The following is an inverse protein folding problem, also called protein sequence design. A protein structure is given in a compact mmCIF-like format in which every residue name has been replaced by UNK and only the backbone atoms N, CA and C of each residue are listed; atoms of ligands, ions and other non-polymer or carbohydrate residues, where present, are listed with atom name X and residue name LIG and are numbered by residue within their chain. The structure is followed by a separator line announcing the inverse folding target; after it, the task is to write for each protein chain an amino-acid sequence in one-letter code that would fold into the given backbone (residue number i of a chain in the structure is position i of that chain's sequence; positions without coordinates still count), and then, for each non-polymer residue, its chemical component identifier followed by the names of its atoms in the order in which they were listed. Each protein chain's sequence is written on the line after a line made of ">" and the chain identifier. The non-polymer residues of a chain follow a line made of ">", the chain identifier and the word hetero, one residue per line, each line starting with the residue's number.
data_IF_863706000782
#
_entry.id   IF_863706000782
#
_cell.length_a   1.000
_cell.length_b   1.000
_cell.length_c   1.000
_cell.angle_alpha   90.00
_cell.angle_beta   90.00
_cell.angle_gamma   90.00
#
_symmetry.space_group_name_H-M   'P 1'
#
loop_
_entity.id
_entity.type
_entity.pdbx_description
1 polymer ?
#
# COMPACT_ATOMS: atom_id res chain seq x y z
N UNK A 1 23.71 42.53 22.58
CA UNK A 1 22.60 43.02 21.78
C UNK A 1 22.59 42.21 20.74
N UNK A 2 21.61 40.91 20.94
CA UNK A 2 20.25 40.83 19.30
C UNK A 2 20.10 39.41 19.72
N UNK A 3 19.60 38.97 21.30
CA UNK A 3 18.38 37.73 21.07
C UNK A 3 17.24 38.06 21.08
N UNK A 4 16.75 39.66 20.89
CA UNK A 4 15.10 40.09 21.26
C UNK A 4 14.40 39.78 19.70
N UNK A 5 14.85 39.69 18.64
CA UNK A 5 14.69 39.80 17.21
C UNK A 5 13.74 38.51 16.41
N UNK A 6 14.20 37.46 16.80
CA UNK A 6 14.03 36.48 16.08
C UNK A 6 12.68 35.51 16.33
N UNK A 7 12.40 36.12 18.25
CA UNK A 7 10.77 35.44 18.95
C UNK A 7 9.54 36.33 18.27
N UNK A 8 9.68 37.28 17.83
CA UNK A 8 8.15 38.14 17.05
C UNK A 8 7.74 37.51 15.51
N UNK A 9 8.54 37.21 14.84
CA UNK A 9 7.69 36.41 14.05
C UNK A 9 7.25 35.29 13.83
N UNK A 10 7.63 34.71 14.49
CA UNK A 10 6.99 33.27 14.83
C UNK A 10 5.76 33.11 15.51
N UNK A 11 5.22 34.82 15.75
CA UNK A 11 3.96 34.53 17.16
C UNK A 11 2.63 34.26 16.18
N UNK A 12 2.50 34.76 14.62
CA UNK A 12 1.74 34.46 13.99
C UNK A 12 0.83 33.60 13.44
N UNK A 13 1.85 32.57 13.53
CA UNK A 13 1.39 31.03 13.52
C UNK A 13 1.25 30.17 14.58
N UNK A 14 1.00 30.18 15.68
CA UNK A 14 0.83 29.56 16.74
C UNK A 14 -0.21 29.09 16.76
N UNK A 15 -1.84 30.10 16.94
CA UNK A 15 -2.89 29.56 16.52
C UNK A 15 -3.07 29.02 15.30
N UNK A 16 -2.28 29.33 14.23
CA UNK A 16 -3.46 28.29 13.27
C UNK A 16 -2.43 26.54 13.30
N UNK A 17 -1.30 26.86 13.78
CA UNK A 17 -0.99 25.44 14.24
C UNK A 17 -1.81 24.33 15.08
N UNK A 18 -1.87 25.34 16.42
CA UNK A 18 -2.81 24.40 17.14
C UNK A 18 -4.20 24.28 16.64
N UNK A 19 -4.72 24.99 15.99
CA UNK A 19 -6.12 24.60 15.40
C UNK A 19 -6.11 23.80 14.62
N UNK A 20 -5.07 23.08 13.70
CA UNK A 20 -4.48 22.16 12.51
C UNK A 20 -4.98 20.80 13.54
N UNK A 21 -4.29 20.68 14.87
CA UNK A 21 -4.23 20.12 15.50
C UNK A 21 -5.64 19.42 16.34
N UNK A 22 -6.12 20.33 16.62
CA UNK A 22 -7.66 20.39 16.91
C UNK A 22 -8.31 19.73 16.51
N UNK A 23 -8.63 20.52 14.80
CA UNK A 23 -9.09 19.83 13.32
C UNK A 23 -8.87 17.92 13.53
N UNK A 24 -7.84 17.81 13.41
CA UNK A 24 -7.11 16.56 13.26
C UNK A 24 -7.29 15.14 14.44
N UNK A 25 -7.67 15.98 15.35
CA UNK A 25 -8.01 15.03 17.03
C UNK A 25 -9.38 14.34 16.63
N UNK A 26 -10.82 14.97 16.45
CA UNK A 26 -11.90 13.75 16.36
C UNK A 26 -11.51 12.45 15.09
N UNK A 27 -11.00 12.73 14.13
CA UNK A 27 -10.69 11.26 13.13
C UNK A 27 -9.28 10.43 14.08
N UNK A 28 -8.23 11.22 14.52
CA UNK A 28 -7.65 10.42 15.76
C UNK A 28 -8.13 9.41 16.47
N UNK A 29 -9.52 10.32 16.69
CA UNK A 29 -9.83 9.18 18.21
C UNK A 29 -10.69 8.31 17.60
N UNK A 30 -11.42 8.33 16.26
CA UNK A 30 -12.07 7.04 16.10
C UNK A 30 -11.53 6.50 15.18
N UNK A 31 -10.07 6.63 14.90
CA UNK A 31 -9.05 5.75 14.39
C UNK A 31 -7.94 4.81 15.20
N UNK A 32 -8.02 5.59 16.58
CA UNK A 32 -7.43 4.47 17.55
C UNK A 32 -7.50 3.47 17.75
N UNK A 33 -6.39 2.67 18.17
CA UNK A 33 -6.06 1.33 18.40
C UNK A 33 -7.12 0.79 16.53
N UNK A 34 -6.79 1.42 15.30
CA UNK A 34 -7.30 0.64 14.47
C UNK A 34 -6.23 0.29 13.45
N UNK A 35 -6.08 -0.78 12.80
CA UNK A 35 -5.06 -1.83 12.12
C UNK A 35 -5.41 -0.93 10.48
N UNK A 36 -4.63 -0.42 10.30
CA UNK A 36 -4.35 0.60 8.70
C UNK A 36 -3.18 -0.05 7.83
N UNK A 37 -4.01 -0.82 6.76
CA UNK A 37 -3.09 -1.60 5.97
C UNK A 37 -3.09 -0.68 4.82
N UNK A 38 -1.40 -0.09 4.69
CA UNK A 38 -1.51 0.73 3.64
C UNK A 38 -0.35 -0.11 2.58
N UNK A 39 -0.74 0.58 1.05
CA UNK A 39 -0.25 -0.26 -0.02
C UNK A 39 0.33 0.79 -0.51
N UNK A 40 2.07 0.81 0.10
CA UNK A 40 2.75 1.51 -0.62
C UNK A 40 3.62 1.15 -2.15
N UNK A 41 3.19 1.95 -3.10
CA UNK A 41 4.31 1.62 -4.50
C UNK A 41 4.16 3.37 -5.39
N UNK A 42 4.28 2.41 -6.74
CA UNK A 42 3.87 3.99 -7.55
C UNK A 42 5.71 4.63 -7.54
N UNK A 43 4.83 5.67 -8.17
CA UNK A 43 6.19 7.19 -8.13
C UNK A 43 7.13 7.23 -6.74
N UNK A 44 5.77 7.16 -5.56
CA UNK A 44 5.91 7.23 -4.27
C UNK A 44 7.40 6.76 -4.11
N UNK A 45 7.35 5.39 -4.24
CA UNK A 45 8.59 4.75 -4.04
C UNK A 45 9.76 5.03 -4.89
N UNK A 46 10.39 6.05 -5.73
CA UNK A 46 11.39 6.15 -6.52
C UNK A 46 11.74 7.52 -5.96
N UNK A 47 11.11 8.55 -5.71
CA UNK A 47 11.09 9.78 -5.58
C UNK A 47 11.48 10.11 -4.11
N UNK A 48 12.76 10.23 -3.49
CA UNK A 48 13.28 10.19 -2.17
C UNK A 48 12.64 11.17 -1.24
N UNK A 49 12.12 12.46 -1.27
CA UNK A 49 11.35 13.10 -0.99
C UNK A 49 10.23 12.56 -0.43
N UNK A 50 9.28 12.03 -1.72
CA UNK A 50 7.91 11.50 -1.03
C UNK A 50 8.38 9.89 -0.16
N UNK A 51 9.00 9.19 -0.48
CA UNK A 51 9.49 8.34 0.44
C UNK A 51 9.81 8.58 2.01
N UNK A 52 10.32 9.40 1.90
CA UNK A 52 10.59 10.40 3.18
C UNK A 52 9.65 10.95 3.71
N UNK A 53 8.53 11.55 3.03
CA UNK A 53 7.13 11.65 3.19
C UNK A 53 6.50 10.84 4.09
N UNK A 54 6.44 10.03 3.19
CA UNK A 54 5.49 8.31 3.81
C UNK A 54 6.31 7.54 4.86
N UNK A 55 7.58 7.48 5.05
CA UNK A 55 8.27 7.42 6.30
C UNK A 55 7.49 8.17 7.56
N UNK A 56 7.91 9.26 7.78
CA UNK A 56 7.13 10.14 8.16
C UNK A 56 5.62 10.41 8.77
N UNK A 57 4.69 9.85 7.95
CA UNK A 57 3.25 10.13 7.82
C UNK A 57 3.05 8.53 8.90
N UNK A 58 3.66 7.70 8.47
CA UNK A 58 3.69 5.79 8.91
C UNK A 58 3.97 6.22 10.55
N UNK A 59 5.21 6.56 10.94
CA UNK A 59 5.68 7.45 11.98
C UNK A 59 5.00 7.96 12.95
N UNK A 60 4.15 8.92 12.21
CA UNK A 60 2.89 9.67 13.09
C UNK A 60 1.67 9.04 13.23
N UNK A 61 0.65 8.09 12.54
CA UNK A 61 0.49 7.16 12.52
C UNK A 61 0.19 6.10 14.08
N UNK A 62 1.76 5.58 13.59
CA UNK A 62 2.27 4.73 14.94
C UNK A 62 1.92 5.84 16.06
N UNK A 63 2.64 6.82 16.13
CA UNK A 63 2.75 7.89 17.52
C UNK A 63 1.04 8.56 18.33
N UNK A 64 0.42 8.28 17.19
CA UNK A 64 -0.74 8.43 17.67
C UNK A 64 -1.94 7.80 17.60
N UNK A 65 -1.51 6.12 18.10
CA UNK A 65 -2.29 5.17 18.62
C UNK A 65 -2.81 4.33 17.52
N UNK A 66 -2.98 4.38 16.51
CA UNK A 66 -2.95 3.75 14.97
C UNK A 66 -2.17 2.62 14.70
N UNK A 67 -2.31 1.66 13.85
CA UNK A 67 -1.80 0.14 13.88
C UNK A 67 -1.57 0.23 12.41
N UNK A 68 -0.37 1.03 12.03
CA UNK A 68 -0.12 0.62 10.18
C UNK A 68 0.56 -0.81 10.06
N UNK A 69 0.55 -0.96 8.60
CA UNK A 69 0.94 -2.16 8.31
C UNK A 69 0.78 -2.13 7.01
N UNK A 70 2.07 -1.73 6.49
CA UNK A 70 2.83 -1.47 5.09
C UNK A 70 2.91 -2.89 4.23
N UNK A 71 2.10 -2.73 3.40
CA UNK A 71 2.70 -3.53 1.58
C UNK A 71 3.20 -3.18 0.64
N UNK A 72 4.23 -3.34 0.77
CA UNK A 72 4.84 -2.70 -0.63
C UNK A 72 5.14 -3.42 -1.92
N UNK A 73 5.16 -2.33 -2.89
CA UNK A 73 5.13 -2.85 -4.24
C UNK A 73 7.45 -2.98 -4.64
N UNK A 74 7.40 -2.54 -6.03
CA UNK A 74 8.62 -2.77 -6.10
C UNK A 74 8.83 -2.62 -7.92
N UNK A 75 7.83 -2.69 -8.93
CA UNK A 75 7.71 -3.17 -10.01
C UNK A 75 9.12 -2.32 -10.56
N UNK A 76 8.75 -1.21 -11.08
CA UNK A 76 9.55 -0.26 -11.74
C UNK A 76 11.05 -0.45 -11.34
N UNK A 77 11.44 -0.96 -9.71
CA UNK A 77 12.97 -1.24 -9.44
C UNK A 77 12.91 -2.92 -9.73
N UNK A 78 12.61 -3.52 -9.54
CA UNK A 78 12.78 -4.65 -10.20
C UNK A 78 12.89 -4.54 -11.92
N UNK A 79 12.26 -3.86 -12.38
CA UNK A 79 12.09 -3.75 -13.60
C UNK A 79 13.72 -3.17 -14.13
N UNK A 80 13.85 -2.62 -13.43
CA UNK A 80 15.53 -1.50 -13.65
C UNK A 80 16.62 -2.59 -13.03
N UNK A 81 16.44 -3.88 -12.58
CA UNK A 81 17.55 -5.00 -11.99
C UNK A 81 17.60 -5.96 -12.96
N UNK A 82 16.55 -6.09 -13.61
CA UNK A 82 16.30 -7.39 -14.22
C UNK A 82 16.86 -6.94 -15.90
N UNK A 83 16.42 -5.28 -16.10
CA UNK A 83 17.35 -4.94 -17.31
C UNK A 83 19.03 -4.87 -17.17
N UNK A 84 19.50 -4.13 -16.14
CA UNK A 84 20.62 -4.37 -15.43
C UNK A 84 21.38 -6.04 -16.10
N UNK A 85 20.59 -6.96 -15.85
CA UNK A 85 21.56 -8.45 -16.00
C UNK A 85 20.74 -8.49 -17.02
N UNK A 86 20.34 -7.69 -18.03
CA UNK A 86 20.19 -8.37 -18.93
C UNK A 86 18.90 -9.49 -19.68
N UNK A 87 17.91 -9.37 -18.45
CA UNK A 87 16.42 -10.14 -18.75
C UNK A 87 15.42 -9.49 -18.67
N UNK A 88 14.66 -9.32 -19.83
CA UNK A 88 13.79 -9.01 -20.34
C UNK A 88 12.43 -9.17 -19.57
N UNK A 89 11.64 -7.92 -18.69
CA UNK A 89 10.38 -8.19 -18.30
C UNK A 89 9.39 -8.37 -19.34
N UNK A 90 8.70 -9.22 -19.20
CA UNK A 90 7.02 -9.44 -19.78
C UNK A 90 5.85 -9.16 -18.85
N UNK A 91 4.72 -8.51 -19.36
CA UNK A 91 3.68 -8.59 -18.43
C UNK A 91 2.39 -8.82 -19.37
N UNK A 92 1.34 -9.90 -18.72
CA UNK A 92 -0.01 -10.18 -19.03
C UNK A 92 -0.40 -10.09 -18.40
N UNK A 93 -2.17 -9.18 -19.06
CA UNK A 93 -2.61 -8.44 -18.01
C UNK A 93 -2.48 -7.49 -16.89
N UNK A 94 -1.13 -6.79 -16.89
CA UNK A 94 -0.49 -5.87 -15.83
C UNK A 94 0.16 -6.98 -15.08
N UNK A 95 0.56 -8.21 -15.06
CA UNK A 95 0.91 -9.11 -13.97
C UNK A 95 2.04 -9.56 -14.84
N UNK A 96 3.05 -9.48 -14.47
CA UNK A 96 4.71 -9.99 -14.40
C UNK A 96 4.93 -10.96 -14.76
N UNK A 97 5.25 -11.98 -15.89
CA UNK A 97 5.81 -13.51 -15.89
C UNK A 97 6.93 -13.37 -15.23
N UNK A 98 7.17 -14.24 -14.48
CA UNK A 98 7.60 -14.60 -13.70
C UNK A 98 8.60 -16.11 -13.63
N UNK A 99 10.11 -16.25 -14.92
CA UNK A 99 11.00 -17.04 -14.77
C UNK A 99 11.42 -17.82 -13.58
N UNK A 100 12.31 -19.00 -13.81
CA UNK A 100 13.19 -19.04 -12.80
C UNK A 100 14.61 -18.53 -12.50
N UNK A 101 14.53 -17.58 -13.48
CA UNK A 101 15.86 -16.48 -13.28
C UNK A 101 15.52 -15.10 -12.49
N UNK A 102 14.53 -14.40 -12.92
CA UNK A 102 13.67 -13.45 -12.45
C UNK A 102 13.12 -13.81 -11.51
N UNK A 103 12.52 -14.55 -10.70
CA UNK A 103 11.98 -14.99 -9.47
C UNK A 103 12.89 -14.80 -8.05
N UNK A 104 14.53 -15.64 -8.53
CA UNK A 104 15.50 -14.90 -7.25
C UNK A 104 16.16 -13.86 -6.89
N UNK A 105 16.00 -13.02 -8.32
CA UNK A 105 16.16 -11.91 -8.10
C UNK A 105 15.06 -10.57 -7.46
N UNK A 106 14.04 -11.08 -8.20
CA UNK A 106 12.41 -10.54 -7.44
C UNK A 106 12.99 -10.38 -5.99
N UNK A 107 12.51 -12.12 -5.52
CA UNK A 107 13.20 -12.20 -4.20
C UNK A 107 14.08 -11.31 -3.29
N UNK A 108 15.23 -10.95 -4.14
CA UNK A 108 16.24 -10.18 -3.52
C UNK A 108 16.30 -8.64 -3.26
N UNK A 109 15.06 -7.84 -4.60
CA UNK A 109 15.09 -6.88 -5.02
C UNK A 109 14.05 -6.23 -3.75
N UNK A 110 13.17 -7.35 -3.43
CA UNK A 110 11.43 -7.28 -3.04
C UNK A 110 11.99 -7.37 -0.97
N UNK A 111 12.24 -8.08 -1.08
CA UNK A 111 12.98 -8.76 0.46
C UNK A 111 14.04 -8.09 0.94
N UNK A 112 15.33 -8.07 0.05
CA UNK A 112 16.65 -7.38 0.79
C UNK A 112 16.51 -5.46 0.36
N UNK A 113 16.61 -5.36 -0.87
CA UNK A 113 16.87 -3.71 -1.19
C UNK A 113 15.60 -2.85 -0.61
N UNK A 114 14.20 -3.21 -1.48
CA UNK A 114 13.22 -2.07 -1.19
C UNK A 114 13.12 -2.60 0.28
N UNK A 115 12.14 -3.47 0.80
CA UNK A 115 11.64 -3.89 2.33
C UNK A 115 12.73 -3.22 3.37
N UNK A 116 14.22 -3.32 3.39
CA UNK A 116 14.73 -2.65 4.13
C UNK A 116 15.37 -1.38 4.09
N UNK A 117 15.15 -0.47 2.66
CA UNK A 117 15.05 1.13 2.57
C UNK A 117 14.11 1.20 3.41
N UNK A 118 12.34 0.81 2.80
CA UNK A 118 11.87 1.21 3.96
C UNK A 118 11.81 1.61 5.25
N UNK A 119 12.29 0.16 5.98
CA UNK A 119 12.94 -0.19 7.14
C UNK A 119 13.50 0.85 7.52
N UNK A 120 14.49 1.19 6.93
CA UNK A 120 15.59 2.15 7.40
C UNK A 120 15.09 3.43 7.49
N UNK A 121 14.08 3.82 6.59
CA UNK A 121 13.23 5.46 6.39
C UNK A 121 12.49 5.36 7.56
N UNK A 122 11.80 4.46 7.92
CA UNK A 122 10.69 4.52 8.90
C UNK A 122 11.72 4.59 10.52
N UNK A 123 12.55 3.73 10.46
CA UNK A 123 13.52 4.30 11.50
C UNK A 123 14.21 5.77 12.00
N UNK A 124 14.87 5.74 10.77
CA UNK A 124 15.28 7.32 10.68
C UNK A 124 14.90 8.33 11.59
N UNK A 125 13.41 8.14 11.27
CA UNK A 125 12.55 9.25 11.52
C UNK A 125 11.75 9.06 12.78
N UNK A 126 12.30 7.79 13.65
CA UNK A 126 12.22 7.32 15.06
C UNK A 126 10.74 6.58 15.11
N UNK A 127 10.72 5.92 14.15
CA UNK A 127 9.92 4.55 14.37
C UNK A 127 10.71 3.06 14.50
N UNK A 128 9.72 2.37 14.84
CA UNK A 128 10.43 0.58 14.84
C UNK A 128 9.68 -0.12 14.02
N UNK A 129 10.05 -0.14 12.56
CA UNK A 129 9.46 -1.02 11.52
C UNK A 129 10.26 -2.25 11.54
N UNK A 130 9.66 -3.48 11.39
CA UNK A 130 10.31 -4.98 11.32
C UNK A 130 10.00 -5.60 9.84
N UNK A 131 11.06 -5.96 9.10
CA UNK A 131 10.19 -5.94 7.26
C UNK A 131 10.46 -7.85 7.13
N UNK A 132 9.67 -7.89 6.98
CA UNK A 132 9.00 -9.44 6.42
C UNK A 132 8.87 -9.67 4.82
N UNK A 133 9.09 -10.92 4.71
CA UNK A 133 8.58 -11.36 3.22
C UNK A 133 7.32 -12.26 3.40
N UNK A 134 6.32 -12.58 2.62
CA UNK A 134 5.16 -13.27 2.69
C UNK A 134 5.91 -15.06 2.94
N UNK A 135 7.21 -15.01 3.04
CA UNK A 135 7.67 -16.44 3.85
C UNK A 135 7.82 -16.34 5.16
N UNK A 136 8.07 -15.32 5.37
CA UNK A 136 8.67 -15.19 7.11
C UNK A 136 7.40 -16.07 7.81
N UNK A 137 7.40 -16.71 8.62
CA UNK A 137 6.79 -17.34 9.81
C UNK A 137 5.06 -18.02 8.91
N UNK A 138 5.85 -18.50 7.28
CA UNK A 138 4.46 -18.53 6.58
C UNK A 138 3.04 -17.68 5.86
N UNK A 139 3.40 -16.03 6.63
CA UNK A 139 2.71 -15.36 6.62
C UNK A 139 1.74 -15.31 5.40
N UNK A 140 2.10 -15.59 4.02
CA UNK A 140 1.50 -15.98 2.69
C UNK A 140 1.42 -16.99 1.99
N UNK A 141 0.48 -17.62 2.29
CA UNK A 141 0.88 -18.98 1.27
C UNK A 141 0.53 -18.59 0.10
N UNK A 142 0.54 -19.31 -1.19
CA UNK A 142 0.92 -19.15 -2.52
C UNK A 142 0.17 -20.46 -3.33
N UNK A 143 -0.23 -19.93 -4.49
CA UNK A 143 -0.46 -20.92 -5.45
C UNK A 143 -0.01 -20.26 -6.77
N UNK A 144 0.45 -20.97 -7.72
CA UNK A 144 0.95 -20.60 -9.25
C UNK A 144 -0.33 -20.09 -9.30
N UNK A 145 0.03 -18.88 -10.14
CA UNK A 145 -1.02 -18.45 -11.23
C UNK A 145 -1.25 -18.50 -12.81
N UNK A 146 -2.57 -19.00 -13.07
CA UNK A 146 -3.09 -19.94 -14.35
C UNK A 146 -3.77 -18.76 -14.67
N UNK A 147 -4.04 -17.84 -16.01
CA UNK A 147 -4.46 -17.25 -16.79
C UNK A 147 -5.67 -17.27 -17.29
N UNK A 148 -7.31 -16.08 -17.14
CA UNK A 148 -8.25 -16.35 -17.11
C UNK A 148 -8.68 -15.86 -18.86
N UNK A 149 -10.13 -15.94 -18.63
CA UNK A 149 -10.71 -15.10 -20.04
C UNK A 149 -9.81 -15.25 -21.62
N UNK A 150 -9.31 -14.04 -21.82
CA UNK A 150 -8.58 -14.32 -23.26
C UNK A 150 -7.40 -15.20 -23.09
N UNK A 151 -6.08 -14.86 -21.69
CA UNK A 151 -5.32 -15.36 -21.56
C UNK A 151 -5.44 -17.35 -20.64
N UNK A 152 -6.39 -17.51 -21.04
CA UNK A 152 -7.13 -18.87 -20.38
C UNK A 152 -5.82 -19.96 -20.73
N UNK A 153 -5.69 -20.61 -19.10
CA UNK A 153 -4.37 -21.08 -19.52
C UNK A 153 -3.25 -20.73 -19.91
N UNK A 154 -2.56 -19.72 -19.59
CA UNK A 154 -1.65 -19.27 -19.57
C UNK A 154 -0.94 -19.23 -18.51
N UNK A 155 0.32 -19.79 -18.87
CA UNK A 155 1.70 -19.78 -18.19
C UNK A 155 2.31 -18.68 -17.37
N UNK A 156 1.73 -17.86 -16.38
CA UNK A 156 2.89 -17.13 -15.64
C UNK A 156 3.80 -17.39 -14.98
N UNK A 157 4.05 -18.72 -14.53
CA UNK A 157 5.61 -19.18 -14.28
C UNK A 157 5.46 -19.29 -12.27
N UNK A 158 6.51 -18.27 -11.85
CA UNK A 158 6.50 -18.21 -10.74
C UNK A 158 5.79 -16.79 -10.20
N UNK A 159 4.65 -16.39 -10.99
CA UNK A 159 4.06 -15.47 -10.48
C UNK A 159 2.91 -16.70 -10.14
N UNK A 160 2.20 -15.70 -8.88
CA UNK A 160 1.72 -16.40 -7.77
C UNK A 160 0.35 -15.65 -7.56
N UNK A 161 -0.74 -16.14 -7.00
CA UNK A 161 -1.79 -15.77 -6.13
C UNK A 161 -2.03 -15.87 -4.88
N UNK A 162 -2.55 -15.46 -3.77
CA UNK A 162 -2.68 -15.62 -2.29
C UNK A 162 -3.72 -17.08 -2.23
N UNK A 163 -3.33 -17.70 -1.95
CA UNK A 163 -4.31 -19.10 -1.60
C UNK A 163 -4.71 -18.70 -0.02
N UNK A 164 -3.83 -18.56 0.75
CA UNK A 164 -4.24 -18.17 2.55
C UNK A 164 -2.93 -17.52 2.74
N UNK A 165 -3.71 -16.75 4.27
CA UNK A 165 -2.62 -15.48 4.97
C UNK A 165 -2.45 -15.86 6.25
N UNK A 166 -1.77 -16.36 7.08
CA UNK A 166 -1.53 -16.43 8.63
C UNK A 166 -0.81 -15.30 9.05
N UNK A 167 -1.88 -14.68 9.76
CA UNK A 167 -2.06 -13.10 10.32
C UNK A 167 -1.33 -13.65 11.73
N UNK A 168 -0.53 -14.77 12.17
CA UNK A 168 -0.03 -14.71 13.69
C UNK A 168 1.60 -13.92 13.74
N UNK A 169 2.20 -13.81 12.85
CA UNK A 169 3.48 -12.78 12.69
C UNK A 169 2.67 -11.34 12.93
N UNK A 170 1.93 -11.10 11.87
CA UNK A 170 1.32 -9.26 11.82
C UNK A 170 1.01 -9.27 13.19
N UNK A 171 0.22 -10.13 13.72
CA UNK A 171 -0.67 -9.61 15.02
C UNK A 171 0.30 -9.98 16.22
N UNK A 172 1.50 -10.59 16.30
CA UNK A 172 2.70 -10.39 17.11
C UNK A 172 3.52 -9.10 17.32
N UNK A 173 3.71 -8.50 15.76
CA UNK A 173 4.22 -7.23 15.77
C UNK A 173 3.00 -5.96 16.36
N UNK A 174 1.60 -6.53 16.10
CA UNK A 174 1.24 -5.56 16.07
C UNK A 174 0.89 -4.55 17.45
N UNK A 175 0.87 -6.16 18.36
CA UNK A 175 0.70 -6.20 19.81
C UNK A 175 2.08 -5.15 20.67
N UNK A 176 3.06 -4.61 20.09
CA UNK A 176 4.23 -4.23 20.28
C UNK A 176 4.36 -2.61 19.29
N UNK A 177 5.47 -1.65 19.41
CA UNK A 177 5.56 -0.71 19.33
C UNK A 177 6.19 -0.57 17.52
N UNK A 178 6.32 -2.24 17.14
CA UNK A 178 6.92 -2.70 15.94
C UNK A 178 5.79 -2.38 14.76
N UNK A 179 6.24 -1.23 13.87
CA UNK A 179 5.35 -1.64 12.50
C UNK A 179 5.98 -2.35 11.06
N UNK A 180 4.67 -3.17 10.81
CA UNK A 180 5.33 -4.86 10.08
C UNK A 180 4.96 -3.79 8.46
N UNK A 181 6.51 -4.19 7.92
CA UNK A 181 6.68 -3.59 6.32
C UNK A 181 6.85 -5.29 5.96
N UNK A 182 5.99 -5.11 4.88
CA UNK A 182 6.00 -7.03 4.28
C UNK A 182 5.80 -7.06 2.75
N UNK A 183 6.90 -7.35 2.04
CA UNK A 183 7.43 -7.49 0.86
C UNK A 183 6.09 -8.40 0.08
N UNK A 184 5.72 -8.60 -0.78
CA UNK A 184 4.32 -9.05 -1.91
C UNK A 184 5.11 -11.04 -2.30
N UNK A 185 5.73 -11.38 -1.56
CA UNK A 185 6.71 -12.70 -2.21
C UNK A 185 5.76 -13.80 -1.04
N UNK A 186 5.36 -15.01 -1.59
CA UNK A 186 4.64 -16.16 -0.60
C UNK A 186 5.53 -17.07 -1.33
N UNK A 187 5.36 -18.19 -0.56
CA UNK A 187 5.30 -19.75 -0.58
C UNK A 187 4.21 -20.72 -1.15
N UNK A 188 4.46 -21.53 -2.19
CA UNK A 188 3.58 -22.41 -2.42
C UNK A 188 3.85 -23.83 -1.42
N UNK A 189 2.64 -24.50 -1.65
CA UNK A 189 2.66 -26.06 -0.84
C UNK A 189 4.05 -26.76 -1.37
N UNK A 190 4.45 -26.37 -3.26
CA UNK A 190 5.47 -26.88 -3.17
C UNK A 190 7.06 -26.87 -3.29
N UNK A 191 6.57 -25.51 -1.44
CA UNK A 191 8.16 -24.70 -1.37
C UNK A 191 8.23 -23.89 -2.13
N UNK A 192 7.93 -23.69 -3.66
CA UNK A 192 8.49 -22.45 -4.49
C UNK A 192 8.68 -21.35 -3.76
N UNK A 193 8.89 -20.22 -4.34
CA UNK A 193 8.83 -18.76 -4.01
C UNK A 193 7.82 -18.36 -4.84
N UNK A 194 7.01 -17.44 -4.98
CA UNK A 194 6.09 -16.71 -6.02
C UNK A 194 6.02 -15.39 -5.61
N UNK A 195 6.60 -14.83 -6.52
CA UNK A 195 6.21 -13.35 -6.99
C UNK A 195 4.66 -12.79 -6.98
N UNK A 196 4.11 -12.50 -6.29
CA UNK A 196 2.51 -11.86 -6.18
C UNK A 196 2.28 -10.21 -6.35
N UNK A 197 1.15 -10.33 -6.85
CA UNK A 197 0.98 -8.17 -6.96
C UNK A 197 0.79 -7.94 -5.67
N UNK A 198 1.31 -6.65 -5.27
CA UNK A 198 1.29 -6.09 -3.97
C UNK A 198 -0.15 -5.44 -3.51
N UNK A 199 -0.50 -5.38 -4.59
CA UNK A 199 -2.39 -4.83 -4.35
C UNK A 199 -3.47 -6.37 -4.03
N UNK A 200 -3.22 -7.06 -4.50
CA UNK A 200 -3.40 -8.29 -4.51
C UNK A 200 -3.57 -8.31 -2.45
N UNK A 201 -2.17 -8.73 -1.88
CA UNK A 201 -1.68 -9.19 -1.35
C UNK A 201 -2.30 -8.28 0.12
N UNK A 202 -1.91 -6.68 -0.37
CA UNK A 202 -2.24 -5.83 0.61
C UNK A 202 -4.03 -5.92 0.80
N UNK A 203 -4.63 -5.97 -0.18
CA UNK A 203 -6.53 -6.64 0.06
C UNK A 203 -6.66 -7.43 1.00
N UNK A 204 -5.95 -8.85 0.93
CA UNK A 204 -5.61 -10.17 1.26
C UNK A 204 -5.96 -9.73 3.06
N UNK A 205 -4.57 -9.04 3.07
CA UNK A 205 -4.20 -8.78 4.75
C UNK A 205 -4.80 -7.94 5.19
N UNK A 206 -5.84 -6.90 4.48
CA UNK A 206 -6.78 -6.09 4.94
C UNK A 206 -7.82 -6.57 5.41
N UNK A 207 -8.08 -7.58 4.79
CA UNK A 207 -9.40 -8.50 4.71
C UNK A 207 -9.22 -9.19 5.84
N UNK A 208 -8.27 -10.30 6.31
CA UNK A 208 -7.76 -11.32 7.27
C UNK A 208 -7.37 -10.04 8.67
N UNK A 209 -7.23 -8.88 8.79
CA UNK A 209 -6.04 -8.57 10.00
C UNK A 209 -7.71 -7.62 10.47
N UNK A 210 -9.36 -7.79 9.50
CA UNK A 210 -10.20 -6.54 9.40
C UNK A 210 -9.82 -5.49 9.98
N UNK A 211 -9.13 -4.76 8.35
CA UNK A 211 -8.60 -3.15 8.88
C UNK A 211 -9.49 -2.69 8.82
N UNK A 212 -9.31 -1.34 10.25
CA UNK A 212 -10.12 0.01 10.04
C UNK A 212 -10.27 0.34 8.67
N UNK A 213 -8.85 0.74 8.21
CA UNK A 213 -9.33 1.33 6.94
C UNK A 213 -7.96 0.48 5.85
N UNK A 214 -8.04 0.84 4.55
CA UNK A 214 -7.27 0.20 3.41
C UNK A 214 -7.07 1.22 2.54
N UNK A 215 -5.93 1.58 2.04
CA UNK A 215 -5.22 2.89 1.69
C UNK A 215 -4.26 2.46 0.57
N UNK A 216 -4.55 2.49 -0.47
CA UNK A 216 -3.97 2.16 -2.15
C UNK A 216 -3.40 3.76 -2.55
N UNK A 217 -1.66 3.44 -2.08
CA UNK A 217 -1.33 4.54 -2.71
C UNK A 217 -0.76 4.30 -4.29
N UNK A 218 -1.27 5.59 -5.54
CA UNK A 218 -0.92 4.95 -6.68
C UNK A 218 -0.69 6.48 -7.10
N UNK A 219 -0.14 6.71 -8.72
CA UNK A 219 -0.18 7.72 -9.72
C UNK A 219 -0.80 8.31 -10.06
N UNK A 220 -1.83 7.96 -9.53
CA UNK A 220 -3.13 9.33 -9.84
C UNK A 220 -3.87 9.42 -8.92
N UNK A 221 -4.61 10.52 -9.12
CA UNK A 221 -5.51 11.29 -7.93
C UNK A 221 -6.87 10.40 -7.45
N UNK A 222 -7.08 8.74 -8.15
CA UNK A 222 -8.03 8.21 -7.42
C UNK A 222 -9.00 7.68 -8.95
N UNK A 223 -9.89 7.38 -8.92
CA UNK A 223 -10.92 6.89 -10.06
C UNK A 223 -11.79 8.02 -10.82
N UNK A 224 -12.04 7.83 -12.14
CA UNK A 224 -12.76 8.85 -12.88
C UNK A 224 -13.78 8.53 -13.58
N UNK A 225 -14.91 9.68 -14.12
CA UNK A 225 -15.74 9.23 -14.80
C UNK A 225 -15.14 9.35 -15.85
N UNK A 226 -16.12 8.53 -16.92
CA UNK A 226 -16.14 9.40 -18.10
C UNK A 226 -15.87 10.60 -19.02
N UNK A 227 -16.50 11.83 -17.89
CA UNK A 227 -16.45 13.06 -18.53
C UNK A 227 -14.85 13.27 -17.68
N UNK A 228 -13.89 12.62 -17.18
CA UNK A 228 -12.68 12.85 -16.41
C UNK A 228 -12.42 13.37 -15.27
N UNK A 229 -13.43 13.20 -14.48
CA UNK A 229 -14.12 14.19 -13.18
C UNK A 229 -13.72 12.91 -12.51
N UNK A 230 -12.89 13.31 -11.32
CA UNK A 230 -12.72 12.56 -9.88
C UNK A 230 -13.81 12.00 -9.30
N UNK A 231 -14.04 10.76 -9.39
CA UNK A 231 -15.29 10.44 -8.45
C UNK A 231 -14.64 10.19 -6.95
N UNK A 232 -15.03 11.05 -5.84
CA UNK A 232 -14.44 11.48 -4.48
C UNK A 232 -15.24 9.77 -3.35
N UNK A 233 -16.40 9.50 -4.02
CA UNK A 233 -17.04 8.24 -2.84
C UNK A 233 -17.85 7.43 -4.07
N UNK A 234 -17.63 6.21 -3.82
CA UNK A 234 -18.43 5.18 -4.36
C UNK A 234 -18.55 3.61 -3.70
N UNK A 235 -19.61 3.73 -3.64
CA UNK A 235 -20.00 1.91 -3.66
C UNK A 235 -19.41 0.42 -4.22
N UNK A 236 -19.40 -0.35 -4.12
CA UNK A 236 -19.03 -1.69 -4.50
C UNK A 236 -20.00 -1.86 -6.07
N UNK A 237 -20.84 -1.73 -6.43
CA UNK A 237 -22.07 -1.72 -7.39
C UNK A 237 -21.47 -0.50 -8.58
N UNK A 238 -21.44 0.88 -8.14
CA UNK A 238 -21.04 1.69 -9.38
C UNK A 238 -19.79 1.06 -9.44
N UNK A 239 -18.53 0.86 -8.90
CA UNK A 239 -17.28 0.51 -9.07
C UNK A 239 -17.68 -0.86 -9.84
N UNK A 240 -18.19 -1.61 -9.71
CA UNK A 240 -18.12 -2.76 -10.85
C UNK A 240 -19.06 -2.15 -12.00
N UNK A 241 -19.87 -1.39 -11.79
CA UNK A 241 -20.60 -0.85 -13.36
C UNK A 241 -19.75 0.16 -14.45
N UNK A 242 -18.50 0.60 -13.58
CA UNK A 242 -17.64 1.06 -13.90
C UNK A 242 -16.24 -0.31 -15.22
N UNK A 243 -15.92 -1.00 -14.50
CA UNK A 243 -15.13 -1.57 -14.65
C UNK A 243 -15.57 -2.82 -15.73
N UNK A 244 -17.17 -2.98 -16.02
CA UNK A 244 -18.03 -3.58 -17.00
C UNK A 244 -18.14 -2.31 -18.03
N UNK A 245 -18.35 -1.30 -17.75
CA UNK A 245 -17.97 -0.52 -18.92
C UNK A 245 -16.80 -0.35 -19.56
N UNK A 246 -15.90 -0.60 -18.89
CA UNK A 246 -14.07 -0.61 -19.54
C UNK A 246 -13.60 0.61 -19.17
N UNK A 247 -14.11 1.76 -18.28
CA UNK A 247 -13.69 2.82 -17.97
C UNK A 247 -12.53 2.90 -16.70
N UNK A 248 -12.90 1.80 -15.90
CA UNK A 248 -11.71 1.60 -15.24
C UNK A 248 -11.10 -0.14 -15.87
N UNK A 249 -9.72 0.03 -16.26
CA UNK A 249 -9.08 -0.62 -17.10
C UNK A 249 -7.25 -0.82 -16.54
N UNK A 250 -7.07 -1.49 -17.12
CA UNK A 250 -5.33 -2.11 -16.65
C UNK A 250 -4.86 -1.89 -14.94
N UNK A 251 -3.56 -0.53 -15.21
CA UNK A 251 -3.26 -1.23 -13.72
C UNK A 251 -4.05 -0.64 -12.87
N UNK A 252 -5.28 0.22 -12.68
CA UNK A 252 -5.93 0.24 -11.67
C UNK A 252 -6.81 -0.77 -11.46
N UNK A 253 -7.26 -1.72 -12.63
CA UNK A 253 -7.86 -3.07 -12.16
C UNK A 253 -7.72 -3.77 -10.79
N UNK A 254 -6.64 -4.03 -10.33
CA UNK A 254 -6.18 -4.87 -9.54
C UNK A 254 -5.95 -4.13 -8.09
N UNK A 255 -6.04 -3.30 -8.60
CA UNK A 255 -6.36 -1.95 -7.15
C UNK A 255 -8.20 -1.96 -6.51
N UNK A 256 -8.81 -1.59 -7.58
CA UNK A 256 -9.93 -1.79 -7.68
C UNK A 256 -10.77 -2.97 -6.98
N UNK A 257 -10.15 -4.21 -7.71
CA UNK A 257 -10.77 -5.84 -7.25
C UNK A 257 -10.34 -6.14 -6.02
N UNK A 258 -8.62 -5.43 -5.65
CA UNK A 258 -8.49 -5.65 -4.02
C UNK A 258 -9.29 -4.88 -2.86
N UNK A 259 -9.38 -3.61 -3.50
CA UNK A 259 -10.73 -2.49 -2.62
C UNK A 259 -12.12 -3.17 -2.19
N UNK A 260 -12.65 -4.05 -3.95
CA UNK A 260 -14.03 -4.82 -3.44
C UNK A 260 -14.00 -5.94 -2.71
N UNK A 261 -12.98 -7.02 -2.92
CA UNK A 261 -12.66 -8.25 -2.24
C UNK A 261 -12.54 -6.89 -0.50
N UNK A 262 -12.19 -6.46 -0.20
CA UNK A 262 -11.29 -5.94 1.17
C UNK A 262 -12.80 -4.81 2.04
N UNK A 263 -13.73 -4.62 1.16
CA UNK A 263 -14.72 -3.99 1.39
C UNK A 263 -16.12 -5.14 1.52
N UNK A 264 -16.00 -5.87 0.67
CA UNK A 264 -16.96 -6.96 0.66
C UNK A 264 -16.73 -8.07 1.93
N UNK A 265 -15.54 -7.92 2.19
CA UNK A 265 -15.29 -8.93 3.56
C UNK A 265 -15.03 -7.90 5.17
N UNK A 266 -16.13 -6.52 4.98
CA UNK A 266 -16.08 -5.97 6.42
C UNK A 266 -14.90 -4.79 6.64
N UNK A 267 -14.21 -4.53 5.41
CA UNK A 267 -13.16 -3.74 5.25
C UNK A 267 -14.41 -2.33 5.45
N UNK A 268 -14.46 -1.29 6.11
CA UNK A 268 -15.35 -0.11 6.04
C UNK A 268 -15.25 0.68 4.84
N UNK A 269 -13.94 1.23 5.06
CA UNK A 269 -13.59 2.03 3.81
C UNK A 269 -11.94 1.76 3.26
N UNK A 270 -12.08 1.80 1.65
CA UNK A 270 -10.66 1.50 1.02
C UNK A 270 -10.73 3.09 0.40
N UNK A 271 -9.16 4.12 0.67
CA UNK A 271 -8.80 4.64 0.36
C UNK A 271 -7.98 4.84 -1.13
N UNK A 272 -7.85 5.48 -2.28
CA UNK A 272 -7.42 5.39 -3.57
C UNK A 272 -7.18 6.58 -4.22
N UNK A 273 -5.40 6.63 -3.66
CA UNK A 273 -5.44 7.90 -3.77
C UNK A 273 -3.93 8.28 -4.27
N UNK A 274 -3.47 9.57 -4.34
CA UNK A 274 -2.51 9.95 -5.12
C UNK A 274 -1.11 10.07 -4.15
N UNK A 275 -0.18 8.68 -4.29
CA UNK A 275 0.99 8.90 -3.96
C UNK A 275 2.23 9.71 -3.90
N UNK A 276 1.95 10.80 -4.97
CA UNK A 276 2.61 11.86 -5.24
C UNK A 276 2.52 13.14 -4.40
N UNK A 277 1.60 13.08 -4.21
CA UNK A 277 0.82 14.02 -3.31
C UNK A 277 1.60 14.37 -1.85
N UNK A 278 2.31 15.73 -1.27
CA UNK A 278 3.13 15.48 -0.36
C UNK A 278 2.35 15.39 1.14
N UNK A 279 2.16 14.10 1.89
CA UNK A 279 1.58 13.38 3.00
C UNK A 279 0.49 13.27 2.73
N UNK A 280 -0.02 12.58 2.09
CA UNK A 280 -1.19 12.01 1.04
C UNK A 280 -2.37 11.74 1.94
N UNK A 281 -1.17 10.57 2.86
CA UNK A 281 -1.99 9.55 3.89
C UNK A 281 -2.35 10.35 4.59
N UNK A 282 -1.68 11.44 5.74
CA UNK A 282 -2.49 12.48 6.64
C UNK A 282 -3.24 13.21 5.91
N UNK A 283 -3.43 13.75 4.96
CA UNK A 283 -5.01 14.57 4.29
C UNK A 283 -5.78 13.40 4.45
N UNK A 284 -5.49 12.52 3.70
CA UNK A 284 -6.73 11.27 3.48
C UNK A 284 -7.37 10.63 4.77
N UNK A 285 -6.65 10.72 5.89
CA UNK A 285 -7.14 9.95 6.96
C UNK A 285 -7.74 10.97 7.85
N UNK A 286 -7.10 12.67 8.08
CA UNK A 286 -7.00 13.63 9.21
C UNK A 286 -7.92 14.54 8.63
N UNK A 287 -8.26 14.78 7.68
CA UNK A 287 -9.00 15.65 6.98
C UNK A 287 -10.72 15.15 6.21
N UNK A 288 -11.67 16.16 5.97
CA UNK A 288 -13.45 15.77 5.53
C UNK A 288 -12.59 15.65 3.91
N UNK A 289 -12.34 16.45 3.71
CA UNK A 289 -11.77 16.65 2.18
C UNK A 289 -11.37 15.76 1.60
N UNK A 290 -10.34 14.73 1.83
CA UNK A 290 -9.54 13.40 1.41
C UNK A 290 -9.33 14.35 -0.22
N UNK A 291 -8.35 12.91 -0.72
CA UNK A 291 -7.38 13.70 -1.67
C UNK A 291 -7.46 12.80 -2.30
N UNK A 292 -8.55 11.60 -2.47
CA UNK A 292 -8.71 10.65 -3.80
C UNK A 292 -9.67 10.21 -3.37
N UNK A 293 -10.23 8.70 -3.97
CA UNK A 293 -11.56 7.94 -4.31
C UNK A 293 -11.61 6.93 -2.74
N UNK A 294 -12.89 7.02 -2.67
CA UNK A 294 -13.08 6.38 -1.26
C UNK A 294 -14.23 5.47 -1.57
N UNK A 295 -14.01 4.08 -1.72
CA UNK A 295 -14.70 2.95 -2.04
C UNK A 295 -15.52 2.36 -0.74
N UNK A 296 -16.70 2.56 -0.34
CA UNK A 296 -17.20 1.89 0.93
C UNK A 296 -17.91 0.89 0.60
N UNK A 297 -18.12 0.34 1.40
CA UNK A 297 -19.02 -0.74 2.43
C UNK A 297 -20.66 -0.05 1.93
N UNK A 298 -21.64 -0.35 1.61
CA UNK A 298 -23.11 0.31 1.34
C UNK A 298 -23.42 0.51 2.36
#
# INVERSE_FOLDING_TARGET
>A
MNDKVILRENSANIPSTANVLIEALPYIQKLANKIIVIKFGGNAMIDDRLKNNFARDVVLLKQVGLHPVIIHGGGPQITSYLEKMGIKSEFVDGMRVTDDKSIEMIEMVLGGSINKEIVNLITSHGGRAVGLSGKDGGLIRAKKMIGEGKNKNFDFKNTGMVSSIDPSVVNLLDATPFIPVIAPIGIGEDFKTYNINADIVAGKIAKILQAGKYVVLTNTTGIFDDNGNLIKSMNAEQVRQLVNKRIISSGMLPKVESALEAVSAGVQNVQIIDGTIDHAILLELFTDEGVGTMIRRT
#
